data_IF_715031655974
#
_entry.id   IF_715031655974
#
_cell.length_a   1.000
_cell.length_b   1.000
_cell.length_c   1.000
_cell.angle_alpha   90.00
_cell.angle_beta   90.00
_cell.angle_gamma   90.00
#
_symmetry.space_group_name_H-M   'P 1'
#
loop_
_entity.id
_entity.type
_entity.pdbx_description
1 polymer ?
#
# COMPACT_ATOMS: atom_id res chain seq x y z
N UNK A 1 -3.25 -17.07 13.74
CA UNK A 1 -3.42 -15.42 13.40
C UNK A 1 -3.70 -15.06 14.10
N UNK A 2 -4.97 -14.36 14.58
CA UNK A 2 -5.59 -13.25 15.47
C UNK A 2 -4.83 -13.18 17.04
N UNK A 3 -4.87 -14.41 17.47
CA UNK A 3 -4.55 -14.72 18.90
C UNK A 3 -3.35 -14.64 19.36
N UNK A 4 -2.20 -15.56 18.14
CA UNK A 4 -0.76 -15.27 17.68
C UNK A 4 -0.38 -13.82 18.09
N UNK A 5 -0.96 -13.37 17.07
CA UNK A 5 -0.20 -11.92 16.60
C UNK A 5 -0.54 -10.85 17.53
N UNK A 6 -1.54 -10.90 18.10
CA UNK A 6 -2.19 -10.26 19.71
C UNK A 6 -0.93 -10.57 20.22
N UNK A 7 -0.92 -12.09 20.95
CA UNK A 7 0.37 -12.07 22.06
C UNK A 7 1.69 -10.99 21.44
N UNK A 8 2.10 -11.65 20.41
CA UNK A 8 3.04 -11.15 19.71
C UNK A 8 3.39 -9.10 20.00
N UNK A 9 2.49 -8.71 19.71
CA UNK A 9 2.16 -7.67 20.14
C UNK A 9 2.29 -6.72 21.36
N UNK A 10 1.61 -7.41 21.97
CA UNK A 10 1.49 -7.68 23.48
C UNK A 10 2.98 -7.86 24.05
N UNK A 11 3.82 -8.87 23.76
CA UNK A 11 5.72 -8.55 23.98
C UNK A 11 6.32 -7.73 23.50
N UNK A 12 6.01 -7.20 22.54
CA UNK A 12 6.77 -6.34 21.86
C UNK A 12 6.29 -4.89 22.68
N UNK A 13 5.14 -4.31 23.12
CA UNK A 13 4.68 -3.72 23.87
C UNK A 13 5.37 -3.09 25.14
N UNK A 14 5.69 -4.62 25.60
CA UNK A 14 6.54 -4.51 27.18
C UNK A 14 7.91 -3.97 26.74
N UNK A 15 8.33 -4.00 25.78
CA UNK A 15 9.54 -3.52 25.29
C UNK A 15 9.24 -2.14 24.83
N UNK A 16 8.44 -1.55 24.53
CA UNK A 16 8.10 -0.46 24.07
C UNK A 16 8.60 -0.37 22.69
N UNK A 17 8.13 -1.52 22.19
CA UNK A 17 8.42 -1.19 20.42
C UNK A 17 7.40 -2.18 19.80
N UNK A 18 7.26 -1.33 18.46
CA UNK A 18 5.80 -1.62 17.72
C UNK A 18 5.99 -3.32 17.29
N UNK A 19 4.40 -4.26 16.39
CA UNK A 19 4.77 -5.15 16.65
C UNK A 19 5.56 -5.44 15.47
N UNK A 20 6.14 -6.98 15.01
CA UNK A 20 6.96 -6.81 13.69
C UNK A 20 5.71 -6.14 12.38
N UNK A 21 5.83 -6.29 11.18
CA UNK A 21 4.91 -6.61 9.93
C UNK A 21 4.69 -8.31 10.06
N UNK A 22 3.53 -8.16 9.23
CA UNK A 22 3.34 -9.47 8.81
C UNK A 22 3.70 -10.44 8.24
N UNK A 23 4.91 -11.52 8.17
CA UNK A 23 5.43 -12.39 7.41
C UNK A 23 4.09 -12.61 5.84
N UNK A 24 4.45 -13.31 5.26
CA UNK A 24 3.68 -14.34 4.10
C UNK A 24 2.41 -15.27 4.45
N UNK A 25 3.10 -16.16 5.64
CA UNK A 25 2.05 -16.92 6.30
C UNK A 25 1.00 -16.28 6.95
N UNK A 26 1.50 -15.40 7.47
CA UNK A 26 0.55 -14.75 8.77
C UNK A 26 -0.50 -14.05 7.90
N UNK A 27 -0.21 -12.96 6.52
CA UNK A 27 -0.67 -12.44 5.16
C UNK A 27 -1.47 -13.38 4.63
N UNK A 28 -1.57 -14.49 4.36
CA UNK A 28 -1.85 -15.50 3.87
C UNK A 28 -3.24 -16.42 4.44
N UNK A 29 -3.23 -16.14 5.72
CA UNK A 29 -4.05 -16.12 6.88
C UNK A 29 -5.01 -15.53 7.52
N UNK A 30 -4.34 -14.08 6.72
CA UNK A 30 -5.18 -12.71 7.04
C UNK A 30 -6.26 -12.79 6.01
N UNK A 31 -6.16 -13.13 5.00
CA UNK A 31 -6.50 -13.03 3.11
C UNK A 31 -7.91 -14.18 3.13
N UNK A 32 -7.93 -15.37 4.53
CA UNK A 32 -8.67 -16.44 4.56
C UNK A 32 -9.71 -15.56 5.63
N UNK A 33 -9.39 -15.23 7.06
CA UNK A 33 -9.83 -14.05 8.04
C UNK A 33 -10.87 -13.19 6.96
N UNK A 34 -9.88 -12.13 6.00
CA UNK A 34 -10.91 -11.33 5.63
C UNK A 34 -11.46 -11.94 4.12
N UNK A 35 -11.76 -13.12 3.94
CA UNK A 35 -12.72 -13.56 3.28
C UNK A 35 -14.21 -14.47 3.92
N UNK A 36 -14.01 -14.59 5.06
CA UNK A 36 -14.64 -15.38 6.06
C UNK A 36 -14.62 -14.46 7.84
N UNK A 37 -14.28 -13.08 7.74
CA UNK A 37 -14.53 -12.33 9.75
C UNK A 37 -15.18 -13.11 10.08
N UNK A 38 -14.52 -13.24 11.48
CA UNK A 38 -14.91 -13.47 12.45
C UNK A 38 -15.69 -12.72 13.74
N UNK A 39 -16.46 -12.30 14.10
CA UNK A 39 -17.69 -11.65 14.26
C UNK A 39 -16.49 -10.94 15.13
N UNK A 40 -17.11 -9.38 15.56
CA UNK A 40 -15.88 -8.57 16.30
C UNK A 40 -14.89 -8.09 15.97
N UNK A 41 -13.69 -9.02 14.98
CA UNK A 41 -12.40 -9.01 14.56
C UNK A 41 -12.57 -8.21 13.16
N UNK A 42 -13.54 -7.64 12.46
CA UNK A 42 -13.93 -7.39 11.44
C UNK A 42 -13.11 -5.86 10.80
N UNK A 43 -12.59 -5.07 12.27
CA UNK A 43 -11.98 -3.92 12.50
C UNK A 43 -10.52 -4.21 12.60
N UNK A 44 -10.25 -5.00 13.22
CA UNK A 44 -8.71 -5.46 13.26
C UNK A 44 -8.07 -6.26 12.21
N UNK A 45 -8.63 -6.92 11.81
CA UNK A 45 -8.39 -7.69 10.10
C UNK A 45 -7.83 -6.78 9.09
N UNK A 46 -8.86 -5.39 9.01
CA UNK A 46 -8.94 -4.48 8.12
C UNK A 46 -7.87 -3.84 8.18
N UNK A 47 -6.90 -3.62 9.54
CA UNK A 47 -6.28 -2.46 10.20
C UNK A 47 -5.04 -2.96 9.44
N UNK A 48 -5.07 -4.89 10.07
CA UNK A 48 -3.73 -5.48 9.73
C UNK A 48 -2.97 -5.53 8.32
N UNK A 49 -4.51 -5.61 6.75
CA UNK A 49 -4.02 -5.81 6.06
C UNK A 49 -3.78 -4.26 5.48
N UNK A 50 -4.16 -3.40 6.08
CA UNK A 50 -3.84 -2.05 5.71
C UNK A 50 -2.95 -1.62 6.03
N UNK A 51 -1.79 -2.10 7.15
CA UNK A 51 -1.27 -1.18 8.17
C UNK A 51 0.31 -2.01 8.46
N UNK A 52 0.01 -3.24 8.36
CA UNK A 52 1.01 -4.14 9.55
C UNK A 52 1.43 -5.46 8.01
N UNK A 53 1.28 -5.11 6.65
CA UNK A 53 2.28 -5.67 5.32
C UNK A 53 3.11 -4.57 4.84
N UNK A 54 4.29 -4.97 5.05
CA UNK A 54 5.60 -5.04 4.43
C UNK A 54 4.61 -4.12 2.66
N UNK A 55 5.20 -3.30 2.09
CA UNK A 55 5.06 -2.29 0.13
C UNK A 55 6.49 -3.58 0.12
N UNK A 56 6.25 -3.05 -1.51
CA UNK A 56 7.06 -3.40 -2.09
C UNK A 56 7.06 -4.60 -2.83
N UNK A 57 7.94 -5.17 -2.43
CA UNK A 57 8.17 -6.77 -3.47
C UNK A 57 8.42 -7.61 -2.67
N UNK A 58 8.36 -7.40 -1.30
CA UNK A 58 8.06 -8.55 -0.17
C UNK A 58 7.30 -9.62 -0.34
N UNK A 59 7.83 -10.65 0.22
CA UNK A 59 6.62 -11.74 0.07
C UNK A 59 5.28 -11.70 0.64
N UNK A 60 4.82 -11.45 1.56
CA UNK A 60 4.04 -10.77 2.31
C UNK A 60 2.98 -9.51 1.41
N UNK A 61 4.10 -8.47 0.70
CA UNK A 61 3.37 -8.07 -0.01
C UNK A 61 2.64 -8.64 -1.90
N UNK A 62 3.30 -9.76 -2.51
CA UNK A 62 2.80 -10.74 -2.82
C UNK A 62 1.68 -11.36 -2.86
N UNK A 63 1.86 -11.41 -1.33
CA UNK A 63 0.07 -12.52 -1.26
C UNK A 63 -0.92 -11.57 -0.92
N UNK A 64 -0.66 -9.78 -0.42
CA UNK A 64 -1.58 -8.54 -0.12
C UNK A 64 -1.75 -8.15 -1.48
N UNK A 65 -1.00 -8.28 -2.88
CA UNK A 65 -0.93 -7.56 -3.82
C UNK A 65 -1.88 -8.79 -4.83
N UNK A 66 -2.32 -10.42 -4.86
CA UNK A 66 -2.97 -10.98 -5.33
C UNK A 66 -4.38 -10.82 -4.66
N UNK A 67 -4.48 -10.95 -3.28
CA UNK A 67 -6.11 -11.01 -2.87
C UNK A 67 -6.36 -10.22 -3.60
N UNK A 68 -5.76 -8.57 -3.33
CA UNK A 68 -6.27 -7.79 -3.76
C UNK A 68 -6.64 -7.57 -5.31
N UNK A 69 -5.93 -7.85 -6.08
CA UNK A 69 -6.12 -7.98 -7.64
C UNK A 69 -7.39 -9.01 -7.56
N UNK A 70 -7.44 -9.87 -6.91
CA UNK A 70 -8.42 -11.22 -6.98
C UNK A 70 -10.14 -10.52 -6.69
N UNK A 71 -9.97 -9.62 -5.58
CA UNK A 71 -11.03 -8.80 -5.26
C UNK A 71 -11.25 -8.09 -6.27
N UNK A 72 -10.33 -7.15 -6.68
CA UNK A 72 -10.81 -6.13 -7.60
C UNK A 72 -11.37 -6.79 -9.16
N UNK A 73 -10.77 -7.52 -9.43
CA UNK A 73 -11.05 -8.64 -10.43
C UNK A 73 -12.78 -9.18 -10.32
N UNK A 74 -13.13 -9.07 -8.81
CA UNK A 74 -13.95 -10.04 -8.70
C UNK A 74 -13.89 -11.85 -8.68
N UNK A 75 -12.65 -11.97 -8.98
CA UNK A 75 -11.95 -13.56 -8.97
C UNK A 75 -11.95 -13.83 -7.07
N UNK A 76 -12.36 -13.11 -6.41
CA UNK A 76 -11.84 -13.48 -4.81
C UNK A 76 -13.51 -12.20 -4.33
N UNK A 77 -14.21 -12.66 -2.96
CA UNK A 77 -14.70 -12.26 -2.45
C UNK A 77 -14.49 -11.61 -1.28
N UNK A 78 -14.88 -10.47 -0.63
CA UNK A 78 -14.62 -10.54 1.40
C UNK A 78 -15.85 -9.53 1.28
N UNK A 79 -16.56 -9.68 2.48
CA UNK A 79 -17.49 -9.09 3.19
C UNK A 79 -16.79 -7.42 3.62
N UNK A 80 -15.60 -7.27 3.95
CA UNK A 80 -14.98 -6.30 4.46
C UNK A 80 -14.33 -5.34 3.23
N UNK A 81 -13.90 -5.82 1.80
CA UNK A 81 -12.96 -5.15 1.19
C UNK A 81 -13.70 -5.28 0.02
N UNK A 82 -14.37 -4.51 -0.70
CA UNK A 82 -15.46 -4.23 -2.08
C UNK A 82 -14.36 -3.92 -2.71
N UNK A 83 -14.84 -3.75 -4.56
CA UNK A 83 -13.30 -4.19 -5.69
C UNK A 83 -13.17 -2.64 -5.12
N UNK A 84 -13.86 -1.39 -5.02
CA UNK A 84 -13.08 -0.31 -4.77
C UNK A 84 -12.12 -0.04 -4.23
N UNK A 85 -12.07 -0.54 -2.73
CA UNK A 85 -11.35 -0.67 -1.60
C UNK A 85 -10.33 -1.50 -2.30
N UNK A 86 -10.41 -2.18 -2.39
CA UNK A 86 -9.08 -3.56 -2.97
C UNK A 86 -8.35 -2.62 -3.76
N UNK A 87 -8.77 -1.44 -5.13
CA UNK A 87 -7.79 -0.57 -5.81
C UNK A 87 -7.20 0.20 -4.60
N UNK A 88 -8.39 1.20 -3.99
CA UNK A 88 -7.36 1.98 -2.93
C UNK A 88 -5.98 1.51 -2.41
N UNK A 89 -6.21 0.23 -1.67
CA UNK A 89 -5.41 -0.84 -0.83
C UNK A 89 -4.12 -1.18 -2.02
N UNK A 90 -4.50 -1.32 -3.08
CA UNK A 90 -3.44 -1.38 -4.21
C UNK A 90 -2.58 -0.47 -4.23
N UNK A 91 -2.99 1.21 -4.31
CA UNK A 91 -2.25 2.40 -4.33
C UNK A 91 -1.46 2.79 -3.41
N UNK A 92 -1.43 2.09 -1.89
CA UNK A 92 -0.98 2.01 -0.90
C UNK A 92 0.29 1.29 -0.92
N UNK A 93 0.32 0.51 -1.68
CA UNK A 93 1.93 -0.56 -1.47
C UNK A 93 3.33 0.02 -2.20
N UNK A 94 3.01 1.30 -2.63
CA UNK A 94 4.38 1.51 -3.22
C UNK A 94 4.99 1.85 -4.59
N UNK A 95 4.68 0.42 -4.57
CA UNK A 95 5.40 -0.02 -6.09
C UNK A 95 5.30 -1.57 -5.91
N UNK A 96 5.99 -2.25 -6.89
CA UNK A 96 6.05 -3.55 -7.04
C UNK A 96 4.84 -4.49 -7.63
N UNK A 97 4.35 -5.07 -7.22
CA UNK A 97 3.49 -6.31 -7.17
C UNK A 97 2.30 -5.48 -7.50
N UNK A 98 2.01 -4.03 -6.97
CA UNK A 98 0.65 -3.52 -7.26
C UNK A 98 0.44 -3.12 -8.54
N UNK A 99 1.70 -2.81 -9.40
CA UNK A 99 1.54 -1.52 -10.50
C UNK A 99 0.11 -2.66 -11.33
N UNK A 100 0.94 -3.77 -11.69
CA UNK A 100 0.46 -4.39 -12.77
C UNK A 100 -1.01 -4.34 -12.88
N UNK A 101 -1.52 -4.84 -11.62
CA UNK A 101 -2.99 -4.88 -11.32
C UNK A 101 -3.71 -3.70 -11.60
N UNK A 102 -3.31 -2.77 -11.12
CA UNK A 102 -3.57 -1.23 -11.39
C UNK A 102 -3.49 -0.78 -12.52
N UNK A 103 -2.58 -1.36 -13.76
CA UNK A 103 -2.29 -0.76 -14.99
C UNK A 103 -3.29 -1.53 -15.59
N UNK A 104 -3.46 -2.82 -15.37
CA UNK A 104 -5.10 -3.61 -16.05
C UNK A 104 -5.92 -2.82 -15.79
N UNK A 105 -6.27 -2.50 -14.10
CA UNK A 105 -7.70 -1.98 -14.31
C UNK A 105 -7.89 -0.59 -14.46
N UNK A 106 -6.94 0.49 -15.23
CA UNK A 106 -7.58 0.99 -16.37
C UNK A 106 -8.76 1.19 -17.81
N UNK A 107 -8.77 -0.44 -17.85
CA UNK A 107 -9.81 -0.77 -19.10
C UNK A 107 -11.38 -1.16 -18.35
N UNK A 108 -11.18 -1.24 -16.79
CA UNK A 108 -12.45 -1.70 -16.08
C UNK A 108 -13.35 -0.07 -15.56
N UNK A 109 -14.36 -0.42 -16.38
CA UNK A 109 -15.13 0.97 -16.45
C UNK A 109 -15.59 1.54 -15.36
N UNK A 110 -15.86 0.05 -14.00
CA UNK A 110 -16.08 0.96 -12.94
C UNK A 110 -15.28 1.34 -11.82
N UNK A 111 -13.61 0.51 -12.10
CA UNK A 111 -12.52 0.94 -11.35
C UNK A 111 -11.61 2.14 -12.07
N UNK A 112 -11.61 2.09 -13.41
CA UNK A 112 -10.27 2.38 -14.37
C UNK A 112 -10.15 4.30 -13.47
N UNK A 113 -11.51 4.99 -13.14
CA UNK A 113 -11.21 6.19 -12.23
C UNK A 113 -10.25 6.19 -10.66
N UNK A 114 -10.50 4.79 -10.00
CA UNK A 114 -9.69 4.91 -8.78
C UNK A 114 -8.21 4.72 -8.99
N UNK A 115 -7.98 3.80 -10.17
CA UNK A 115 -7.02 2.88 -10.43
C UNK A 115 -5.85 4.10 -11.41
N UNK A 116 -7.09 5.05 -12.05
CA UNK A 116 -5.96 6.57 -12.42
C UNK A 116 -5.58 7.01 -11.02
N UNK A 117 -6.81 7.27 -9.98
CA UNK A 117 -6.35 8.08 -9.33
C UNK A 117 -5.23 7.67 -8.06
N UNK A 118 -4.82 6.35 -8.17
CA UNK A 118 -3.54 5.74 -7.26
C UNK A 118 -2.39 5.71 -8.69
N UNK A 119 -2.35 5.24 -9.39
CA UNK A 119 -1.53 5.51 -10.64
C UNK A 119 -0.66 6.96 -10.54
N UNK A 120 -1.50 8.51 -10.61
CA UNK A 120 -1.06 9.28 -10.65
C UNK A 120 -0.20 9.66 -9.78
N UNK A 121 -0.02 8.69 -8.37
CA UNK A 121 0.48 9.54 -7.20
C UNK A 121 1.96 8.22 -7.22
N UNK A 122 1.63 6.71 -7.73
CA UNK A 122 2.41 6.19 -7.73
C UNK A 122 3.99 6.63 -8.37
N UNK A 123 5.21 6.15 -7.33
CA UNK A 123 6.53 7.12 -8.41
C UNK A 123 7.31 5.62 -8.79
N UNK A 124 7.26 4.62 -8.43
CA UNK A 124 7.69 3.07 -8.29
C UNK A 124 6.93 1.98 -9.68
N UNK A 125 6.73 3.44 -10.95
CA UNK A 125 6.87 2.85 -12.01
C UNK A 125 7.27 2.00 -13.00
N UNK A 126 8.46 2.93 -12.90
CA UNK A 126 9.23 2.05 -14.12
C UNK A 126 9.33 1.81 -15.53
N UNK A 127 9.51 0.97 -15.71
CA UNK A 127 8.91 0.22 -17.64
C UNK A 127 7.20 0.15 -17.90
N UNK A 128 6.51 0.27 -16.50
CA UNK A 128 5.26 -0.32 -16.50
C UNK A 128 4.78 1.42 -16.65
N UNK A 129 5.32 2.70 -16.65
CA UNK A 129 5.14 3.88 -17.69
C UNK A 129 4.48 3.44 -18.96
N UNK A 130 5.50 2.66 -19.35
CA UNK A 130 5.31 2.49 -21.28
C UNK A 130 3.66 1.79 -21.36
N UNK A 131 3.31 0.71 -20.49
CA UNK A 131 2.00 0.30 -20.18
C UNK A 131 0.70 1.42 -20.28
N UNK A 132 1.24 1.82 -19.59
CA UNK A 132 0.09 3.80 -19.10
C UNK A 132 0.25 4.42 -20.69
N UNK A 133 1.51 4.82 -20.71
CA UNK A 133 1.71 5.63 -22.27
C UNK A 133 1.19 4.70 -23.46
N UNK A 134 1.29 3.56 -23.71
CA UNK A 134 0.57 2.93 -24.70
C UNK A 134 -0.82 2.54 -24.44
N UNK A 135 -1.78 2.52 -23.69
CA UNK A 135 -3.33 3.03 -23.62
C UNK A 135 -3.76 4.04 -23.36
N UNK A 136 -2.59 4.98 -22.91
CA UNK A 136 -2.85 6.77 -23.61
C UNK A 136 -2.78 7.31 -25.14
N UNK A 137 -2.22 6.47 -25.72
CA UNK A 137 -1.75 6.62 -27.16
C UNK A 137 -3.27 5.54 -27.74
N UNK A 138 -3.10 4.11 -27.45
CA UNK A 138 -4.48 3.92 -27.82
C UNK A 138 -6.23 4.73 -27.33
N UNK A 139 -6.00 5.31 -26.85
CA UNK A 139 -7.18 6.61 -26.74
C UNK A 139 -7.69 6.42 -25.35
N UNK A 140 -7.25 5.18 -24.37
CA UNK A 140 -8.02 5.00 -23.10
C UNK A 140 -7.99 6.47 -22.37
N UNK A 141 -8.89 7.30 -21.41
CA UNK A 141 -9.20 8.70 -21.44
C UNK A 141 -8.53 8.39 -19.87
N UNK A 142 -8.72 7.53 -19.16
CA UNK A 142 -8.03 7.45 -17.68
C UNK A 142 -6.78 7.02 -17.67
N UNK A 143 -6.09 6.38 -18.75
CA UNK A 143 -4.54 6.08 -18.95
C UNK A 143 -4.05 7.93 -19.41
N UNK A 144 -4.77 8.61 -19.77
CA UNK A 144 -4.59 9.92 -20.02
C UNK A 144 -4.57 10.78 -19.12
N UNK A 145 -5.31 10.50 -17.94
CA UNK A 145 -5.33 10.99 -16.83
C UNK A 145 -4.39 11.10 -15.94
N UNK A 146 -3.28 9.65 -15.97
CA UNK A 146 -2.79 9.59 -14.95
C UNK A 146 -1.23 9.58 -15.90
N UNK A 147 -1.13 9.97 -17.40
CA UNK A 147 -0.19 10.97 -17.93
C UNK A 147 -0.20 12.74 -17.93
N UNK A 148 -1.32 12.63 -17.41
CA UNK A 148 -1.69 14.64 -17.00
C UNK A 148 -1.31 14.47 -16.36
N UNK A 149 -1.50 13.44 -14.96
CA UNK A 149 -1.46 14.06 -13.08
C UNK A 149 0.49 13.93 -13.02
N UNK A 150 1.08 13.16 -13.99
CA UNK A 150 2.27 12.81 -13.94
C UNK A 150 3.00 14.08 -14.32
N UNK A 151 2.62 14.59 -15.48
CA UNK A 151 2.98 15.95 -16.00
C UNK A 151 3.00 16.85 -15.64
N UNK A 152 2.00 17.11 -14.94
CA UNK A 152 1.57 18.56 -13.76
C UNK A 152 2.43 18.07 -12.48
N UNK A 153 2.75 17.05 -12.17
CA UNK A 153 3.65 16.54 -10.26
C UNK A 153 2.99 16.76 -9.47
N UNK A 154 1.20 15.91 -10.03
CA UNK A 154 0.43 16.18 -8.48
C UNK A 154 1.24 15.37 -7.68
N UNK A 155 2.05 14.07 -8.00
CA UNK A 155 2.39 13.67 -6.92
C UNK A 155 3.33 14.56 -5.83
N UNK A 156 4.11 15.52 -6.31
CA UNK A 156 4.72 16.30 -5.62
C UNK A 156 3.62 17.41 -5.39
N UNK A 157 3.35 18.07 -6.03
CA UNK A 157 2.40 19.09 -5.43
C UNK A 157 1.03 19.17 -4.54
N UNK A 158 0.57 17.86 -4.45
CA UNK A 158 -0.46 17.69 -3.39
C UNK A 158 0.74 17.11 -1.86
N UNK A 159 1.79 17.24 -1.98
CA UNK A 159 2.04 16.87 -0.48
C UNK A 159 2.70 18.22 0.39
N UNK A 160 2.30 18.07 1.75
CA UNK A 160 2.80 19.62 2.23
C UNK A 160 3.97 19.96 2.20
N UNK A 161 3.96 21.41 1.26
CA UNK A 161 5.28 22.20 1.49
C UNK A 161 6.30 22.28 2.70
N UNK A 162 7.68 22.13 2.64
CA UNK A 162 8.16 22.73 3.85
C UNK A 162 8.05 23.66 4.20
N UNK A 163 7.68 24.14 5.84
CA UNK A 163 7.64 25.21 6.57
C UNK A 163 8.57 26.04 6.76
N UNK A 164 8.28 27.56 6.46
CA UNK A 164 9.14 28.38 6.54
C UNK A 164 10.39 28.73 7.81
N UNK A 165 9.34 28.04 9.05
CA UNK A 165 9.87 27.48 10.43
C UNK A 165 9.71 26.71 11.00
N UNK A 166 10.79 25.45 11.24
CA UNK A 166 10.65 24.04 12.01
C UNK A 166 11.28 24.33 13.66
N UNK A 167 10.30 24.58 14.19
CA UNK A 167 10.94 24.56 16.35
C UNK A 167 11.33 23.36 16.31
N UNK A 168 12.51 23.13 16.92
CA UNK A 168 13.39 22.25 17.56
C UNK A 168 13.58 22.43 18.53
N UNK A 169 14.29 20.99 19.60
CA UNK A 169 14.61 20.58 20.96
C UNK A 169 16.08 20.42 20.41
N UNK A 170 17.17 20.57 20.57
CA UNK A 170 18.47 20.11 20.47
C UNK A 170 18.87 19.29 21.56
N UNK A 171 19.22 18.03 20.72
CA UNK A 171 19.67 16.61 21.08
C UNK A 171 21.23 16.63 21.17
N UNK A 172 21.85 17.29 21.72
CA UNK A 172 23.56 17.75 21.87
C UNK A 172 23.87 16.00 22.32
N UNK A 173 24.59 15.39 21.38
CA UNK A 173 25.94 14.71 21.55
C UNK A 173 26.91 15.01 21.56
N UNK A 174 28.09 15.29 22.57
CA UNK A 174 29.27 15.90 22.49
C UNK A 174 29.99 15.00 21.73
N UNK A 175 31.23 15.47 21.42
CA UNK A 175 32.62 14.66 20.83
C UNK A 175 32.31 14.35 19.73
N UNK A 176 32.60 13.08 19.33
CA UNK A 176 32.48 12.31 18.12
C UNK A 176 31.33 11.49 18.22
N UNK A 177 30.98 11.48 17.41
CA UNK A 177 29.39 10.44 16.69
C UNK A 177 29.99 9.54 15.61
N UNK A 178 30.00 8.24 15.64
CA UNK A 178 30.21 7.35 15.11
C UNK A 178 29.39 6.39 14.76
N UNK A 179 29.28 5.72 13.88
CA UNK A 179 28.13 4.54 12.94
C UNK A 179 27.97 3.93 14.36
N UNK A 180 28.93 3.15 15.02
CA UNK A 180 28.89 2.41 15.74
C UNK A 180 28.47 2.68 16.86
N UNK A 181 28.24 3.92 17.45
CA UNK A 181 27.95 4.49 18.17
C UNK A 181 26.01 4.14 18.27
N UNK A 182 25.48 4.28 16.81
CA UNK A 182 24.18 4.18 16.78
C UNK A 182 23.50 2.76 16.00
N UNK A 183 24.47 2.15 16.07
CA UNK A 183 23.71 0.69 15.31
C UNK A 183 25.21 0.04 15.24
#
# INVERSE_FOLDING_TARGET
>A
MIEEYRAHTRERWQQQIPPLPLNAQQTAELVELLKSPPAGEEAYILDLITNNVPPGVDEAAYVKAAFLADVAQGKASSPLIDRRKAVELLGTMAGGYNVEPLVALLDDEALAATAAAQLGKTLLMFDAFNDVAAKADAGNPHAKAVMEAWSEAEWFNDRRALPEEIKISVFKVTGETNTDDLS
#
